data_IF_928246361375
#
_entry.id   IF_928246361375
#
_cell.length_a   1.000
_cell.length_b   1.000
_cell.length_c   1.000
_cell.angle_alpha   90.00
_cell.angle_beta   90.00
_cell.angle_gamma   90.00
#
_symmetry.space_group_name_H-M   'P 1'
#
loop_
_entity.id
_entity.type
_entity.pdbx_description
1 polymer ?
#
# COMPACT_ATOMS: atom_id res chain seq x y z
N UNK A 1 22.63 -8.09 4.23
CA UNK A 1 20.86 -8.41 4.28
C UNK A 1 20.24 -6.85 3.59
N UNK A 2 20.98 -6.36 3.97
CA UNK A 2 20.19 -4.69 3.89
C UNK A 2 20.34 -4.47 2.42
N UNK A 3 21.58 -4.47 1.48
CA UNK A 3 21.60 -4.52 0.01
C UNK A 3 20.54 -5.44 -0.82
N UNK A 4 20.40 -6.71 -0.54
CA UNK A 4 19.49 -7.79 -0.23
C UNK A 4 17.92 -6.84 -0.52
N UNK A 5 17.43 -6.46 0.70
CA UNK A 5 16.39 -6.12 0.96
C UNK A 5 16.16 -4.64 0.14
N UNK A 6 17.29 -3.80 -0.39
CA UNK A 6 16.97 -2.60 -1.31
C UNK A 6 16.93 -3.38 -2.46
N UNK A 7 17.47 -4.18 -3.36
CA UNK A 7 17.12 -4.78 -4.50
C UNK A 7 16.21 -5.42 -4.73
N UNK A 8 15.55 -6.29 -3.45
CA UNK A 8 14.35 -6.73 -3.61
C UNK A 8 13.23 -5.82 -3.99
N UNK A 9 13.65 -4.70 -3.08
CA UNK A 9 12.36 -3.39 -3.20
C UNK A 9 12.68 -2.88 -4.67
N UNK A 10 13.68 -2.40 -5.11
CA UNK A 10 13.48 -2.12 -6.13
C UNK A 10 13.25 -2.82 -7.65
N UNK A 11 13.26 -4.54 -7.34
CA UNK A 11 12.64 -5.35 -8.64
C UNK A 11 11.59 -5.06 -8.21
N UNK A 12 10.82 -5.59 -7.52
CA UNK A 12 9.27 -5.57 -7.09
C UNK A 12 8.63 -4.62 -7.15
N UNK A 13 9.07 -3.02 -7.21
CA UNK A 13 8.54 -1.59 -7.59
C UNK A 13 8.83 -1.95 -8.94
N UNK A 14 9.61 -1.94 -9.64
CA UNK A 14 9.51 -2.42 -10.77
C UNK A 14 8.46 -3.12 -11.75
N UNK A 15 8.09 -4.04 -11.30
CA UNK A 15 7.36 -5.27 -12.02
C UNK A 15 6.30 -4.18 -11.48
N UNK A 16 5.85 -3.68 -10.24
CA UNK A 16 4.48 -3.40 -9.99
C UNK A 16 4.18 -1.93 -11.05
N UNK A 17 5.52 -0.67 -11.50
CA UNK A 17 5.32 -0.21 -12.61
C UNK A 17 5.05 -0.99 -13.98
N UNK A 18 5.51 -1.48 -14.24
CA UNK A 18 5.55 -2.30 -15.45
C UNK A 18 3.87 -2.71 -15.55
N UNK A 19 3.45 -3.65 -14.78
CA UNK A 19 2.25 -4.19 -14.82
C UNK A 19 0.99 -3.26 -14.80
N UNK A 20 1.36 -2.23 -13.90
CA UNK A 20 0.56 -0.86 -14.09
C UNK A 20 0.02 -0.23 -15.35
N UNK A 21 1.62 -0.04 -16.45
CA UNK A 21 1.31 0.50 -17.39
C UNK A 21 1.02 -0.44 -18.71
N UNK A 22 1.11 -2.01 -17.76
CA UNK A 22 0.32 -2.87 -19.27
C UNK A 22 -0.85 -2.83 -19.38
N UNK A 23 -1.68 -2.70 -17.69
CA UNK A 23 -3.06 -2.00 -17.68
C UNK A 23 -3.76 -0.81 -17.89
N UNK A 24 -2.99 0.07 -18.60
CA UNK A 24 -3.11 0.87 -18.70
C UNK A 24 -3.43 2.49 -17.94
N UNK A 25 -3.25 1.87 -17.20
CA UNK A 25 -3.11 2.28 -15.25
C UNK A 25 -1.98 3.49 -15.31
N UNK A 26 -1.87 5.03 -15.14
CA UNK A 26 -1.26 6.20 -14.80
C UNK A 26 -1.79 6.61 -13.59
N UNK A 27 -0.51 7.15 -13.30
CA UNK A 27 -0.16 8.28 -11.95
C UNK A 27 -0.33 7.39 -10.61
N UNK A 28 -0.39 6.35 -10.54
CA UNK A 28 -0.16 5.48 -9.72
C UNK A 28 1.48 4.86 -9.56
N UNK A 29 1.90 5.14 -8.23
CA UNK A 29 3.10 4.46 -8.22
C UNK A 29 3.55 3.51 -6.88
N UNK A 30 4.25 2.42 -6.81
CA UNK A 30 3.89 1.38 -5.82
C UNK A 30 3.76 1.69 -4.05
N UNK A 31 4.47 2.96 -3.69
CA UNK A 31 3.48 3.78 -2.85
C UNK A 31 2.64 3.86 -2.20
N UNK A 32 1.21 3.99 -3.35
CA UNK A 32 0.34 3.97 -3.29
C UNK A 32 -0.63 2.73 -3.44
N UNK A 33 -0.03 1.92 -3.92
CA UNK A 33 -0.35 0.42 -3.90
C UNK A 33 -1.07 0.07 -2.27
N UNK A 34 -0.45 -0.05 -1.26
CA UNK A 34 -1.11 -0.21 -0.10
C UNK A 34 -2.25 0.43 0.57
N UNK A 35 -2.22 1.96 0.04
CA UNK A 35 -3.28 2.58 0.52
C UNK A 35 -4.34 1.95 -0.18
N UNK A 36 -4.20 2.01 -1.69
CA UNK A 36 -5.44 1.46 -2.76
C UNK A 36 -5.72 -0.23 -2.14
N UNK A 37 -4.94 -0.82 -1.71
CA UNK A 37 -5.37 -2.60 -1.29
C UNK A 37 -6.12 -2.52 0.00
N UNK A 38 -5.39 -1.64 0.51
CA UNK A 38 -6.62 -1.44 2.15
C UNK A 38 -7.75 -0.76 1.58
N UNK A 39 -8.16 -0.17 1.01
CA UNK A 39 -9.33 0.68 0.75
C UNK A 39 -10.22 -0.06 -0.75
N UNK A 40 -9.88 -0.93 -1.17
CA UNK A 40 -10.60 -1.88 -2.10
C UNK A 40 -11.73 -2.26 -1.41
N UNK A 41 -11.89 -2.94 0.12
CA UNK A 41 -12.57 -3.36 1.34
C UNK A 41 -13.71 -2.26 1.47
N UNK A 42 -13.71 -1.23 0.92
CA UNK A 42 -14.88 -0.32 1.00
C UNK A 42 -14.87 -0.11 2.42
N UNK A 43 -13.60 -0.08 3.18
CA UNK A 43 -13.48 0.72 5.14
C UNK A 43 -13.20 1.95 4.15
N UNK A 44 -13.20 3.15 5.27
CA UNK A 44 -12.69 4.23 5.11
C UNK A 44 -11.83 3.72 6.42
N UNK A 45 -10.83 4.82 6.59
CA UNK A 45 -9.87 4.76 7.30
C UNK A 45 -9.58 6.39 7.64
N UNK A 46 -8.81 6.46 8.42
CA UNK A 46 -8.27 8.28 9.18
C UNK A 46 -6.75 7.92 8.74
N UNK A 47 -6.22 9.26 8.57
CA UNK A 47 -5.25 9.10 8.00
C UNK A 47 -4.34 8.61 9.09
N UNK A 48 -4.30 8.37 10.18
CA UNK A 48 -3.56 7.76 11.07
C UNK A 48 -3.46 6.70 11.31
N UNK A 49 -5.24 5.53 11.24
CA UNK A 49 -5.22 4.70 10.77
C UNK A 49 -4.26 3.69 9.35
N UNK A 50 -4.23 4.27 8.31
CA UNK A 50 -3.69 4.24 7.44
C UNK A 50 -2.47 4.24 7.38
N UNK A 51 -1.67 5.24 8.23
CA UNK A 51 -0.29 5.34 8.40
C UNK A 51 0.11 4.40 9.40
N UNK A 52 -0.81 3.41 9.96
CA UNK A 52 0.22 2.78 10.99
C UNK A 52 -0.27 0.93 9.60
N UNK A 53 -1.28 1.26 8.88
CA UNK A 53 -1.85 -0.26 8.22
C UNK A 53 -0.68 -0.30 7.24
N UNK A 54 -0.38 0.87 6.40
CA UNK A 54 0.80 0.75 5.58
C UNK A 54 2.66 0.96 6.48
N UNK A 55 2.68 1.20 7.48
CA UNK A 55 4.11 1.34 7.99
C UNK A 55 4.62 2.61 7.54
N UNK A 56 4.23 3.48 7.78
CA UNK A 56 4.17 5.37 7.07
C UNK A 56 3.75 5.89 8.22
N UNK A 57 4.61 7.41 7.68
CA UNK A 57 4.33 8.36 8.67
C UNK A 57 3.13 9.37 8.34
N UNK A 58 2.11 9.48 8.99
CA UNK A 58 0.90 10.41 8.83
C UNK A 58 1.01 11.60 7.65
N UNK A 59 2.39 12.56 7.54
CA UNK A 59 2.76 12.90 7.06
C UNK A 59 2.91 13.16 4.95
N UNK A 60 3.81 11.53 5.57
CA UNK A 60 3.53 10.57 3.86
C UNK A 60 2.50 10.31 3.02
N UNK A 61 1.43 9.62 4.32
CA UNK A 61 0.20 9.34 3.93
C UNK A 61 -0.57 10.91 3.18
N UNK A 62 -0.71 11.60 3.74
CA UNK A 62 -1.00 12.71 3.41
C UNK A 62 -0.53 13.15 2.58
N UNK A 63 0.89 13.17 1.54
CA UNK A 63 1.07 13.53 0.59
C UNK A 63 0.50 12.58 -0.30
N UNK A 64 0.76 10.78 -0.34
CA UNK A 64 -0.26 10.23 -1.08
C UNK A 64 -1.19 9.83 -1.10
N UNK A 65 -1.98 10.54 -0.16
CA UNK A 65 -3.45 10.52 -0.64
C UNK A 65 -3.79 11.48 -1.35
N UNK A 66 -3.28 13.07 -1.22
CA UNK A 66 -3.43 14.00 -1.91
C UNK A 66 -3.17 13.79 -3.62
N UNK A 67 -2.11 12.92 -4.34
CA UNK A 67 -1.90 12.47 -5.37
C UNK A 67 -3.17 11.69 -6.21
N UNK A 68 -3.66 10.67 -5.12
CA UNK A 68 -4.95 9.78 -5.13
C UNK A 68 -5.84 10.58 -5.52
N UNK A 69 -5.85 11.10 -4.60
CA UNK A 69 -7.17 11.92 -4.72
C UNK A 69 -7.65 13.17 -6.20
N UNK A 70 -5.84 13.78 -6.60
CA UNK A 70 -5.75 14.58 -7.62
C UNK A 70 -6.52 13.89 -8.79
N UNK A 71 -5.84 12.32 -8.93
CA UNK A 71 -6.69 11.50 -9.85
C UNK A 71 -7.88 11.16 -9.63
N UNK A 72 -8.34 11.32 -8.51
CA UNK A 72 -10.15 10.57 -8.64
C UNK A 72 -10.01 9.46 -8.39
N UNK A 73 -9.32 8.71 -7.56
CA UNK A 73 -9.33 7.23 -7.12
C UNK A 73 -9.84 7.40 -5.29
N UNK A 74 -9.45 8.39 -4.88
CA UNK A 74 -10.00 8.69 -3.37
C UNK A 74 -10.26 10.09 -3.15
N UNK A 75 -11.07 9.96 -2.30
CA UNK A 75 -12.11 11.25 -1.30
C UNK A 75 -11.13 11.33 -0.03
N UNK A 76 -10.99 12.58 0.30
CA UNK A 76 -10.75 13.02 1.75
C UNK A 76 -12.60 13.39 2.14
N UNK A 77 -12.90 13.07 3.71
CA UNK A 77 -14.22 13.57 4.36
C UNK A 77 -13.97 13.41 5.63
N UNK A 78 -14.21 15.05 5.94
CA UNK A 78 -14.11 14.93 7.48
C UNK A 78 -15.23 14.50 8.13
N UNK A 79 -15.00 14.35 9.42
CA UNK A 79 -15.95 13.38 10.25
C UNK A 79 -17.05 14.59 10.73
N UNK A 80 -18.13 13.93 10.52
CA UNK A 80 -19.44 14.32 11.16
C UNK A 80 -19.29 14.73 12.58
N UNK A 81 -18.52 13.96 13.28
CA UNK A 81 -18.17 14.30 14.88
C UNK A 81 -17.37 14.84 15.34
N UNK A 82 -16.35 14.92 14.44
CA UNK A 82 -14.78 15.53 15.04
C UNK A 82 -14.03 16.14 13.58
N UNK A 83 -14.47 17.47 13.19
CA UNK A 83 -14.07 18.29 12.44
C UNK A 83 -12.14 17.72 12.17
N UNK A 84 -11.68 17.64 12.93
CA UNK A 84 -10.24 17.31 13.23
C UNK A 84 -9.96 15.89 12.82
N UNK A 85 -10.77 15.24 12.39
CA UNK A 85 -10.29 13.74 11.99
C UNK A 85 -11.10 13.72 10.80
N UNK A 86 -9.75 13.40 9.79
CA UNK A 86 -10.19 13.48 7.97
C UNK A 86 -10.24 11.77 7.82
N UNK A 87 -11.40 11.19 7.03
CA UNK A 87 -11.46 9.81 6.52
C UNK A 87 -10.66 9.93 5.27
N UNK A 88 -9.99 8.74 4.55
CA UNK A 88 -10.42 8.43 3.54
C UNK A 88 -10.99 7.31 2.79
N UNK A 89 -11.57 7.76 1.91
CA UNK A 89 -12.64 6.65 1.18
C UNK A 89 -11.90 6.57 -0.55
N UNK A 90 -12.43 5.19 -0.97
CA UNK A 90 -12.08 4.81 -2.04
C UNK A 90 -13.58 5.41 -2.99
N UNK A 91 -12.98 5.94 -4.26
CA UNK A 91 -14.57 6.14 -5.01
C UNK A 91 -14.53 5.05 -6.41
N UNK A 92 -15.81 5.57 -6.75
CA UNK A 92 -16.18 4.46 -7.84
C UNK A 92 -14.60 3.87 -9.17
N UNK A 93 -14.35 5.73 -9.06
CA UNK A 93 -12.95 5.20 -10.00
C UNK A 93 -11.74 4.29 -9.75
N UNK A 94 -12.13 4.60 -8.11
CA UNK A 94 -10.38 4.36 -8.10
C UNK A 94 -11.17 2.86 -7.35
N UNK A 95 -12.27 2.23 -7.62
CA UNK A 95 -12.82 0.85 -7.04
C UNK A 95 -12.56 0.11 -8.41
N UNK A 96 -13.19 0.52 -9.36
CA UNK A 96 -12.79 0.08 -10.46
C UNK A 96 -11.36 -0.77 -10.96
N UNK A 97 -10.19 -0.04 -10.18
CA UNK A 97 -9.12 -0.75 -10.15
C UNK A 97 -8.50 -1.72 -9.63
N UNK A 98 -9.31 -2.42 -8.83
CA UNK A 98 -9.45 -3.46 -7.82
C UNK A 98 -9.00 -4.91 -8.58
N UNK A 99 -9.58 -5.08 -9.65
CA UNK A 99 -9.24 -6.67 -10.59
C UNK A 99 -8.07 -6.38 -10.76
N UNK A 100 -7.53 -5.08 -11.40
CA UNK A 100 -6.10 -5.16 -12.24
C UNK A 100 -4.77 -5.04 -11.25
N UNK A 101 -5.29 -4.10 -10.06
CA UNK A 101 -4.38 -4.40 -8.30
C UNK A 101 -4.39 -5.69 -7.99
N UNK A 102 -5.46 -6.37 -7.63
CA UNK A 102 -5.65 -7.92 -7.39
C UNK A 102 -4.24 -9.04 -8.26
N UNK A 103 -4.59 -9.02 -9.68
CA UNK A 103 -3.92 -9.77 -10.62
C UNK A 103 -2.28 -9.50 -10.78
N UNK A 104 -1.89 -7.76 -10.47
CA UNK A 104 -0.55 -7.91 -10.54
C UNK A 104 0.41 -8.08 -8.74
N UNK A 105 -0.68 -8.01 -7.48
CA UNK A 105 -0.45 -8.40 -6.31
C UNK A 105 -0.26 -9.85 -6.18
N UNK A 106 -1.16 -10.83 -7.40
CA UNK A 106 -1.35 -12.15 -7.09
C UNK A 106 0.04 -12.63 -7.79
N UNK A 107 0.60 -12.20 -8.76
CA UNK A 107 1.61 -11.74 -9.72
C UNK A 107 2.98 -11.65 -9.11
N UNK A 108 3.38 -10.84 -8.48
CA UNK A 108 4.46 -10.52 -7.44
C UNK A 108 4.66 -11.71 -6.42
N UNK A 109 3.52 -11.39 -5.36
CA UNK A 109 3.59 -12.24 -4.44
C UNK A 109 4.24 -14.00 -5.10
N UNK A 110 3.40 -14.13 -5.90
CA UNK A 110 3.60 -15.68 -6.69
C UNK A 110 5.25 -15.75 -6.86
N UNK A 111 5.79 -14.72 -7.40
CA UNK A 111 7.29 -14.32 -7.68
C UNK A 111 8.22 -14.66 -6.06
N UNK A 112 7.45 -13.90 -5.66
CA UNK A 112 8.12 -13.97 -4.02
C UNK A 112 8.24 -14.80 -3.13
N UNK A 113 7.25 -15.96 -3.31
CA UNK A 113 6.88 -16.51 -2.37
C UNK A 113 7.09 -17.88 -3.05
N UNK A 114 7.82 -18.21 -4.20
CA UNK A 114 8.09 -19.15 -4.69
C UNK A 114 8.91 -19.97 -4.21
N UNK A 115 9.11 -21.02 -3.78
CA UNK A 115 9.67 -21.93 -2.99
C UNK A 115 9.60 -21.94 -1.72
N UNK A 116 8.63 -21.51 -1.23
CA UNK A 116 8.61 -21.08 0.49
C UNK A 116 7.06 -22.03 1.02
N UNK A 117 7.40 -22.32 2.11
CA UNK A 117 6.35 -22.79 2.47
C UNK A 117 5.50 -21.68 3.33
N UNK A 118 4.03 -21.82 3.83
CA UNK A 118 3.41 -20.75 4.87
C UNK A 118 4.16 -20.33 5.50
N UNK A 119 5.35 -21.43 6.70
CA UNK A 119 5.65 -21.10 7.64
C UNK A 119 7.12 -20.13 7.70
N UNK A 120 7.67 -21.00 6.84
CA UNK A 120 8.54 -19.42 6.23
C UNK A 120 8.50 -18.55 5.74
N UNK A 121 7.56 -18.61 4.99
CA UNK A 121 7.09 -16.67 4.24
C UNK A 121 6.24 -16.12 5.65
N UNK A 122 5.99 -16.56 7.02
CA UNK A 122 5.07 -16.06 7.92
C UNK A 122 6.33 -15.48 8.72
N UNK A 123 7.41 -16.69 9.01
CA UNK A 123 8.45 -16.16 9.73
C UNK A 123 8.93 -14.94 8.96
N UNK A 124 9.29 -14.75 7.68
CA UNK A 124 10.46 -13.88 6.96
C UNK A 124 8.89 -12.58 7.63
N UNK A 125 7.87 -12.71 7.49
CA UNK A 125 6.98 -11.30 7.85
C UNK A 125 7.16 -10.74 9.10
N UNK A 126 7.19 -11.97 10.11
CA UNK A 126 7.44 -11.66 11.51
C UNK A 126 8.91 -10.68 11.82
N UNK A 127 10.04 -11.51 11.17
CA UNK A 127 11.01 -11.16 11.37
C UNK A 127 11.40 -9.68 10.51
N UNK A 128 10.92 -9.12 9.82
CA UNK A 128 10.68 -7.98 8.97
C UNK A 128 9.81 -7.09 9.82
N UNK A 129 8.43 -7.17 10.31
CA UNK A 129 7.97 -6.31 11.36
C UNK A 129 8.91 -6.43 12.65
N UNK A 130 9.46 -6.98 13.46
CA UNK A 130 10.24 -7.10 13.98
C UNK A 130 11.56 -6.22 13.67
N UNK A 131 12.16 -6.07 12.81
CA UNK A 131 13.33 -5.47 12.34
C UNK A 131 12.67 -3.82 12.26
N UNK A 132 11.36 -3.77 11.74
CA UNK A 132 10.92 -2.90 11.75
C UNK A 132 10.89 -1.53 12.90
N UNK A 133 10.33 -2.69 13.48
CA UNK A 133 9.60 -1.85 14.99
C UNK A 133 11.03 -1.36 16.22
N UNK A 134 12.09 -2.22 15.56
CA UNK A 134 13.48 -1.63 16.62
C UNK A 134 13.99 -0.88 15.90
N UNK A 135 13.86 -0.59 14.38
CA UNK A 135 14.44 0.79 13.93
C UNK A 135 13.57 2.22 14.30
N UNK A 136 12.45 1.39 14.29
CA UNK A 136 11.06 2.67 14.48
C UNK A 136 11.26 3.00 15.85
N UNK A 137 11.88 2.71 16.66
CA UNK A 137 12.25 2.98 18.58
C UNK A 137 11.08 2.44 19.18
N UNK A 138 10.62 1.36 18.82
CA UNK A 138 9.18 0.48 19.53
C UNK A 138 8.05 1.31 19.06
N UNK A 139 8.02 2.23 17.89
CA UNK A 139 6.22 3.39 17.49
C UNK A 139 5.97 2.26 16.70
#
# INVERSE_FOLDING_TARGET
MIALMSRITELTNRMFIDELKAHGIKGIVPSHGGIMMRLFSGKQYTMQEMAAAIHRTKPTVTVLAGKLEEQGYVRREKSARDSRVTFLQITEKGKALEPAFQEISDKVNALVYQGMSEDESQHMTDNLLQILQQLSGGK
#
